data_IF_194320804038
#
_entry.id   IF_194320804038
#
_cell.length_a   1.000
_cell.length_b   1.000
_cell.length_c   1.000
_cell.angle_alpha   90.00
_cell.angle_beta   90.00
_cell.angle_gamma   90.00
#
_symmetry.space_group_name_H-M   'P 1'
#
loop_
_entity.id
_entity.type
_entity.pdbx_description
1 polymer ?
#
# COMPACT_ATOMS: atom_id res chain seq x y z
N UNK A 1 13.16 -19.67 2.29
CA UNK A 1 12.12 -19.86 1.81
C UNK A 1 11.52 -18.58 2.04
N UNK A 2 11.16 -17.54 1.54
CA UNK A 2 10.23 -16.22 2.08
C UNK A 2 8.52 -17.07 1.89
N UNK A 3 7.95 -16.59 3.13
CA UNK A 3 7.18 -17.34 3.18
C UNK A 3 6.20 -16.51 2.72
N UNK A 4 5.28 -16.90 1.53
CA UNK A 4 4.08 -16.48 0.56
C UNK A 4 2.66 -16.23 1.36
N UNK A 5 2.49 -14.89 1.86
CA UNK A 5 1.01 -15.42 2.46
C UNK A 5 -0.42 -15.01 1.35
N UNK A 6 -0.98 -15.83 1.20
CA UNK A 6 -1.89 -15.63 0.15
C UNK A 6 -3.27 -16.22 0.37
N UNK A 7 -4.34 -15.55 0.31
CA UNK A 7 -5.39 -16.62 0.39
C UNK A 7 -5.93 -17.61 -0.91
N UNK A 8 -6.13 -18.68 -0.78
CA UNK A 8 -6.50 -19.58 -2.31
C UNK A 8 -7.79 -18.43 -3.28
N UNK A 9 -6.85 -18.68 -4.57
CA UNK A 9 -7.92 -18.05 -5.27
C UNK A 9 -9.06 -18.84 -5.55
N UNK A 10 -10.51 -18.24 -5.96
CA UNK A 10 -11.59 -18.97 -6.40
C UNK A 10 -11.15 -19.93 -7.50
N UNK A 11 -12.15 -21.37 -6.85
CA UNK A 11 -11.88 -22.29 -8.36
C UNK A 11 -12.46 -21.53 -9.59
N UNK A 12 -13.34 -20.72 -9.55
CA UNK A 12 -14.72 -19.93 -10.26
C UNK A 12 -13.53 -19.11 -11.13
N UNK A 13 -12.52 -18.63 -10.60
CA UNK A 13 -11.85 -17.50 -11.56
C UNK A 13 -11.33 -18.09 -12.75
N UNK A 14 -11.48 -17.25 -13.79
CA UNK A 14 -11.10 -17.44 -14.95
C UNK A 14 -9.53 -18.06 -15.35
N UNK A 15 -9.19 -19.52 -15.80
CA UNK A 15 -7.65 -19.55 -15.79
C UNK A 15 -6.96 -19.00 -16.76
N UNK A 16 -7.46 -18.13 -17.98
CA UNK A 16 -6.86 -17.38 -18.81
C UNK A 16 -7.79 -16.32 -19.53
N UNK A 17 -6.84 -15.08 -19.31
CA UNK A 17 -7.19 -13.69 -19.35
C UNK A 17 -8.12 -13.49 -21.04
N UNK A 18 -9.35 -13.43 -21.07
CA UNK A 18 -9.48 -12.87 -22.08
C UNK A 18 -9.72 -11.22 -22.50
N UNK A 19 -9.88 -11.17 -23.46
CA UNK A 19 -9.22 -9.20 -23.73
C UNK A 19 -10.09 -8.31 -23.03
N UNK A 20 -11.40 -8.55 -22.74
CA UNK A 20 -12.30 -8.01 -21.70
C UNK A 20 -11.26 -7.80 -20.61
N UNK A 21 -11.57 -6.29 -19.82
CA UNK A 21 -11.45 -5.72 -18.57
C UNK A 21 -12.32 -6.97 -17.60
N UNK A 22 -11.88 -7.69 -16.65
CA UNK A 22 -12.04 -8.66 -15.66
C UNK A 22 -12.61 -7.72 -14.04
N UNK A 23 -12.89 -8.26 -13.36
CA UNK A 23 -12.94 -7.72 -11.82
C UNK A 23 -11.81 -7.42 -11.09
N UNK A 24 -10.74 -8.42 -11.68
CA UNK A 24 -9.00 -8.03 -11.30
C UNK A 24 -8.28 -6.62 -11.83
N UNK A 25 -8.73 -6.49 -12.92
CA UNK A 25 -8.54 -5.50 -13.74
C UNK A 25 -9.21 -4.27 -13.03
N UNK A 26 -10.75 -4.35 -13.09
CA UNK A 26 -10.98 -2.95 -12.15
C UNK A 26 -10.78 -2.61 -10.80
N UNK A 27 -10.50 -3.35 -10.17
CA UNK A 27 -10.13 -3.27 -8.72
C UNK A 27 -8.72 -2.81 -8.72
N UNK A 28 -7.78 -3.18 -9.56
CA UNK A 28 -6.24 -2.75 -9.55
C UNK A 28 -6.25 -1.09 -10.42
N UNK A 29 -7.45 -0.97 -11.07
CA UNK A 29 -7.56 0.40 -11.24
C UNK A 29 -8.02 1.48 -10.24
N UNK A 30 -8.89 0.79 -9.60
CA UNK A 30 -9.67 1.33 -8.31
C UNK A 30 -8.50 1.52 -6.96
N UNK A 31 -7.45 0.46 -7.05
CA UNK A 31 -6.44 0.19 -5.92
C UNK A 31 -5.36 1.87 -6.31
N UNK A 32 -5.35 2.19 -7.95
CA UNK A 32 -4.70 2.62 -8.20
C UNK A 32 -4.74 3.93 -8.15
N UNK A 33 -6.19 4.60 -8.24
CA UNK A 33 -6.38 5.97 -8.15
C UNK A 33 -7.08 5.97 -7.08
N UNK A 34 -7.16 5.14 -6.00
CA UNK A 34 -7.12 5.52 -4.15
C UNK A 34 -5.62 5.89 -4.49
N UNK A 35 -4.47 5.18 -4.43
CA UNK A 35 -3.32 5.81 -4.28
C UNK A 35 -2.78 7.17 -4.95
N UNK A 36 -3.34 7.64 -5.82
CA UNK A 36 -2.62 8.65 -6.60
C UNK A 36 -3.84 9.75 -5.85
N UNK A 37 -4.87 9.82 -5.29
CA UNK A 37 -5.61 10.58 -4.20
C UNK A 37 -5.23 10.69 -3.19
N UNK A 38 -4.77 9.47 -1.98
CA UNK A 38 -3.72 9.73 -1.13
C UNK A 38 -2.72 10.42 -1.42
N UNK A 39 -1.72 10.22 -2.61
CA UNK A 39 -0.76 10.99 -2.29
C UNK A 39 -1.10 12.09 -2.78
N UNK A 40 -2.08 13.11 -3.67
CA UNK A 40 -2.31 14.51 -3.60
C UNK A 40 -3.07 15.05 -2.60
N UNK A 41 -3.81 14.42 -1.72
CA UNK A 41 -4.54 14.75 -0.89
C UNK A 41 -3.27 15.03 0.59
N UNK A 42 -2.59 13.89 1.10
CA UNK A 42 -1.12 14.11 1.67
C UNK A 42 -0.59 15.85 1.16
N UNK A 43 0.01 15.88 0.40
CA UNK A 43 0.20 16.92 -0.42
C UNK A 43 -0.58 18.32 -0.11
N UNK A 44 -1.58 18.20 -0.59
CA UNK A 44 -2.41 19.61 -0.20
C UNK A 44 -3.10 19.66 1.41
N UNK A 45 -2.59 18.68 2.12
CA UNK A 45 -2.87 18.73 3.90
C UNK A 45 -2.03 19.57 3.86
N UNK A 46 -0.59 19.15 3.79
CA UNK A 46 0.39 19.68 4.93
C UNK A 46 0.74 21.40 4.02
N UNK A 47 -0.23 21.90 3.29
CA UNK A 47 0.42 22.98 2.84
C UNK A 47 -1.14 24.19 3.15
N UNK A 48 -2.52 23.32 3.72
CA UNK A 48 -3.32 23.99 3.79
C UNK A 48 -3.56 25.17 5.15
N UNK A 49 -3.44 26.24 4.76
CA UNK A 49 -3.72 27.24 6.06
C UNK A 49 -4.92 27.59 6.52
N UNK A 50 -6.11 27.04 6.33
CA UNK A 50 -7.18 27.72 6.38
C UNK A 50 -7.72 26.29 7.14
N UNK A 51 -8.03 26.37 8.42
CA UNK A 51 -8.32 25.22 9.60
C UNK A 51 -9.49 24.68 9.30
N UNK A 52 -10.82 25.06 8.53
CA UNK A 52 -12.10 24.58 8.70
C UNK A 52 -11.84 23.66 6.94
N UNK A 53 -11.11 23.91 6.10
CA UNK A 53 -10.54 23.59 4.95
C UNK A 53 -9.97 22.30 5.35
N UNK A 54 -8.61 22.34 5.97
CA UNK A 54 -8.09 21.63 6.72
C UNK A 54 -8.39 20.02 6.91
N UNK A 55 -9.26 20.43 8.46
CA UNK A 55 -10.19 19.92 8.54
C UNK A 55 -10.79 18.78 7.47
N UNK A 56 -11.46 19.26 6.54
CA UNK A 56 -12.66 18.33 5.34
C UNK A 56 -11.53 17.84 4.91
N UNK A 57 -10.29 18.36 4.31
CA UNK A 57 -9.44 17.52 3.38
C UNK A 57 -8.54 15.87 4.43
N UNK A 58 -8.34 16.52 5.67
CA UNK A 58 -8.07 15.38 6.68
C UNK A 58 -9.31 14.38 6.80
N UNK A 59 -10.42 15.14 6.96
CA UNK A 59 -11.56 13.59 6.72
C UNK A 59 -11.89 12.77 5.73
N UNK A 60 -11.41 13.41 4.42
CA UNK A 60 -11.32 12.62 3.15
C UNK A 60 -10.62 11.73 2.94
N UNK A 61 -8.97 12.23 3.25
CA UNK A 61 -7.91 11.63 3.34
C UNK A 61 -8.12 10.59 4.19
N UNK A 62 -8.51 10.41 5.61
CA UNK A 62 -8.81 9.42 6.73
C UNK A 62 -9.75 8.50 5.96
N UNK A 63 -10.95 8.71 5.14
CA UNK A 63 -11.54 7.86 4.76
C UNK A 63 -11.36 7.53 3.29
N UNK A 64 -10.35 8.04 2.61
CA UNK A 64 -9.47 7.54 1.73
C UNK A 64 -8.75 6.28 2.04
N UNK A 65 -7.40 6.67 3.18
CA UNK A 65 -7.24 5.23 4.28
C UNK A 65 -8.15 4.04 4.01
N UNK A 66 -9.50 4.69 4.72
CA UNK A 66 -10.31 3.12 5.57
C UNK A 66 -10.59 2.38 3.74
N UNK A 67 -11.24 3.14 2.64
CA UNK A 67 -11.23 2.60 1.38
C UNK A 67 -10.31 2.10 1.09
N UNK A 68 -9.34 2.20 1.15
CA UNK A 68 -7.44 1.56 0.56
C UNK A 68 -7.59 0.56 1.28
N UNK A 69 -7.61 0.31 2.83
CA UNK A 69 -7.90 -0.74 3.21
C UNK A 69 -9.41 -1.80 2.96
N UNK A 70 -10.27 -1.56 2.43
CA UNK A 70 -10.97 -2.41 1.95
C UNK A 70 -11.35 -2.37 1.32
N UNK A 71 -10.48 -2.30 -0.22
CA UNK A 71 -9.90 -2.39 -1.62
C UNK A 71 -8.58 -3.40 -1.34
N UNK A 72 -7.94 -3.39 -0.49
CA UNK A 72 -6.92 -4.49 -0.28
C UNK A 72 -7.17 -5.66 0.26
N UNK A 73 -8.56 -5.44 1.25
CA UNK A 73 -8.67 -6.74 1.95
C UNK A 73 -9.54 -7.16 1.04
N UNK A 74 -10.17 -6.83 0.30
CA UNK A 74 -11.13 -7.80 -0.69
C UNK A 74 -10.04 -8.15 -1.59
N UNK A 75 -9.02 -7.58 -2.13
CA UNK A 75 -8.24 -8.20 -2.90
C UNK A 75 -7.72 -9.60 -2.48
N UNK A 76 -6.82 -9.41 -0.97
CA UNK A 76 -6.51 -10.34 -0.57
C UNK A 76 -7.41 -11.77 -0.46
N UNK A 77 -8.86 -11.56 -0.19
CA UNK A 77 -9.52 -12.69 0.32
C UNK A 77 -9.89 -13.27 -0.67
N UNK A 78 -9.72 -12.36 -2.08
CA UNK A 78 -9.70 -13.15 -3.23
C UNK A 78 -8.66 -13.78 -3.99
N UNK A 79 -7.47 -13.81 -2.92
CA UNK A 79 -6.36 -14.40 -3.44
C UNK A 79 -5.32 -13.65 -4.52
N UNK A 80 -5.73 -12.61 -5.31
CA UNK A 80 -5.50 -11.38 -5.95
C UNK A 80 -4.19 -10.41 -5.74
N UNK A 81 -4.18 -10.34 -3.98
CA UNK A 81 -2.82 -10.23 -3.54
C UNK A 81 -1.81 -11.01 -2.81
N UNK A 82 -0.77 -11.01 -3.43
CA UNK A 82 0.19 -11.49 -2.15
C UNK A 82 1.09 -10.75 -1.60
N UNK A 83 0.99 -11.11 -0.11
CA UNK A 83 1.89 -10.34 1.06
C UNK A 83 3.37 -11.37 0.68
N UNK A 84 4.67 -10.90 1.04
CA UNK A 84 5.67 -11.34 1.32
C UNK A 84 6.23 -11.39 2.79
N UNK A 85 5.89 -12.27 3.75
CA UNK A 85 6.42 -12.08 5.00
C UNK A 85 8.12 -11.68 4.72
N UNK A 86 8.51 -11.46 5.69
CA UNK A 86 9.93 -10.75 5.37
C UNK A 86 10.13 -11.99 6.33
N UNK A 87 11.48 -12.64 6.08
CA UNK A 87 12.32 -13.64 7.21
C UNK A 87 12.97 -13.18 7.91
N UNK A 88 13.56 -14.18 8.85
CA UNK A 88 14.58 -13.11 9.85
C UNK A 88 15.90 -13.06 9.30
N UNK A 89 16.28 -13.24 8.33
CA UNK A 89 17.46 -12.59 7.88
C UNK A 89 17.35 -11.37 7.15
N UNK A 90 16.45 -11.69 6.20
CA UNK A 90 16.36 -9.85 5.63
C UNK A 90 15.87 -9.19 6.44
N UNK A 91 15.20 -9.34 7.60
CA UNK A 91 14.68 -8.19 9.18
C UNK A 91 16.58 -7.68 9.17
N UNK A 92 17.21 -8.54 9.87
CA UNK A 92 18.56 -8.73 9.88
C UNK A 92 19.62 -8.14 9.55
N UNK A 93 19.39 -8.12 7.73
CA UNK A 93 19.87 -7.25 7.01
C UNK A 93 19.64 -6.05 6.50
N UNK A 94 18.46 -5.54 6.73
CA UNK A 94 17.62 -4.17 6.66
C UNK A 94 18.23 -3.32 7.61
N UNK A 95 18.09 -4.25 9.13
CA UNK A 95 18.89 -3.44 10.80
C UNK A 95 20.44 -3.25 10.39
N UNK A 96 21.04 -3.97 10.00
CA UNK A 96 22.69 -4.12 9.70
C UNK A 96 22.91 -3.21 9.18
N UNK A 97 22.24 -3.00 8.05
CA UNK A 97 22.41 -2.29 6.82
C UNK A 97 21.92 -0.67 7.21
N UNK A 98 21.21 -0.50 7.73
CA UNK A 98 20.81 1.03 8.60
C UNK A 98 21.65 1.32 9.37
N UNK A 99 22.05 0.17 10.32
CA UNK A 99 23.12 0.57 11.61
C UNK A 99 24.15 1.18 11.40
N UNK A 100 24.87 0.69 10.24
CA UNK A 100 26.08 1.32 9.34
C UNK A 100 25.74 2.23 8.88
N UNK A 101 25.13 3.16 8.71
CA UNK A 101 24.75 4.53 8.27
C UNK A 101 25.00 5.47 9.71
N UNK A 102 24.81 4.66 10.70
CA UNK A 102 25.41 5.95 11.84
C UNK A 102 27.13 5.70 11.72
N UNK A 103 27.64 5.03 10.82
CA UNK A 103 29.05 5.57 10.92
C UNK A 103 29.32 6.84 9.68
N UNK A 104 28.27 7.18 9.36
CA UNK A 104 28.53 8.02 8.33
C UNK A 104 27.79 9.83 8.85
N UNK A 105 27.19 9.40 10.07
CA UNK A 105 27.15 10.80 11.56
C UNK A 105 28.06 11.71 10.98
N UNK A 106 28.16 13.03 10.71
CA UNK A 106 28.87 13.79 11.12
C UNK A 106 29.51 14.12 13.01
N UNK A 107 30.60 13.50 12.90
CA UNK A 107 31.31 14.17 14.35
C UNK A 107 31.73 15.45 14.72
N UNK A 108 30.69 16.08 15.11
CA UNK A 108 30.96 17.40 15.59
C UNK A 108 32.29 17.60 17.01
N UNK A 109 33.22 17.94 17.02
CA UNK A 109 34.48 17.94 18.21
C UNK A 109 33.97 19.31 19.04
#
# INVERSE_FOLDING_TARGET
MSLQIAMPKSPQEPQVKGPEMNDRDRINDVLSSIKQLTIGYNIGLNEMQNPQLHQSVAQILQDLHQTQFQVFDAMFQKGWYKMKAADQQEISQAHTQFSNYSSQFPNFQ
#
